data_IF_230451419299
#
_entry.id   IF_230451419299
#
_cell.length_a   1.000
_cell.length_b   1.000
_cell.length_c   1.000
_cell.angle_alpha   90.00
_cell.angle_beta   90.00
_cell.angle_gamma   90.00
#
_symmetry.space_group_name_H-M   'P 1'
#
loop_
_entity.id
_entity.type
_entity.pdbx_description
1 polymer ?
#
# COMPACT_ATOMS: atom_id res chain seq x y z
N UNK A 1 1.52 -41.73 18.25
CA UNK A 1 1.40 -40.70 18.27
C UNK A 1 1.91 -39.59 17.08
N UNK A 2 1.91 -38.97 16.22
CA UNK A 2 2.83 -38.09 15.27
C UNK A 2 3.90 -37.18 15.72
N UNK A 3 5.26 -37.01 15.75
CA UNK A 3 5.80 -36.14 16.34
C UNK A 3 5.15 -34.33 15.68
N UNK A 4 5.96 -33.49 15.63
CA UNK A 4 5.47 -32.41 15.43
C UNK A 4 5.22 -32.25 13.65
N UNK A 5 7.00 -32.51 13.30
CA UNK A 5 7.09 -32.32 12.11
C UNK A 5 5.85 -33.06 11.24
N UNK A 6 5.81 -34.28 11.59
CA UNK A 6 4.72 -35.10 10.87
C UNK A 6 3.67 -34.26 10.79
N UNK A 7 2.70 -33.43 12.02
CA UNK A 7 1.54 -33.06 12.61
C UNK A 7 1.70 -31.36 11.53
N UNK A 8 3.09 -31.13 11.62
CA UNK A 8 2.86 -29.56 10.54
C UNK A 8 2.82 -30.17 9.57
N UNK A 9 3.32 -31.40 8.15
CA UNK A 9 3.07 -31.36 7.04
C UNK A 9 2.04 -31.62 6.54
N UNK A 10 1.26 -32.53 7.81
CA UNK A 10 -0.39 -32.88 7.71
C UNK A 10 -1.24 -31.69 7.76
N UNK A 11 -1.24 -30.80 8.44
CA UNK A 11 -1.63 -29.52 8.73
C UNK A 11 -1.77 -28.53 7.45
N UNK A 12 -0.03 -28.39 6.52
CA UNK A 12 -0.12 -27.79 5.65
C UNK A 12 -0.34 -28.52 4.10
N UNK A 13 -0.79 -30.03 4.17
CA UNK A 13 -0.77 -30.80 2.87
C UNK A 13 -1.71 -30.21 1.86
N UNK A 14 -2.80 -29.51 2.48
CA UNK A 14 -4.30 -29.05 1.69
C UNK A 14 -3.47 -27.20 0.98
N UNK A 15 -2.31 -26.74 1.61
CA UNK A 15 -2.15 -25.37 1.38
C UNK A 15 -0.97 -25.19 0.36
N UNK A 16 -1.23 -24.51 -0.61
CA UNK A 16 0.07 -23.96 -1.32
C UNK A 16 1.10 -22.97 -0.59
N UNK A 17 1.91 -22.94 -0.03
CA UNK A 17 2.32 -22.23 0.74
C UNK A 17 3.01 -21.00 0.17
N UNK A 18 3.07 -19.62 0.27
CA UNK A 18 3.70 -18.26 -0.48
C UNK A 18 5.38 -18.47 -0.14
N UNK A 19 5.70 -18.95 1.02
CA UNK A 19 6.83 -19.05 1.51
C UNK A 19 7.54 -20.12 1.45
N UNK A 20 8.78 -20.24 1.49
CA UNK A 20 9.84 -21.26 1.27
C UNK A 20 9.75 -22.56 2.31
N UNK A 21 9.58 -23.72 2.16
CA UNK A 21 9.64 -24.40 3.56
C UNK A 21 10.39 -24.36 4.48
N UNK A 22 11.68 -23.86 4.76
CA UNK A 22 12.26 -23.52 5.23
C UNK A 22 12.29 -22.52 6.21
N UNK A 23 11.08 -21.43 5.81
CA UNK A 23 10.72 -20.19 6.25
C UNK A 23 9.76 -20.55 6.83
N UNK A 24 9.18 -21.68 6.74
CA UNK A 24 7.55 -21.85 7.66
C UNK A 24 7.99 -22.45 9.56
N UNK A 25 6.82 -21.78 10.07
CA UNK A 25 7.43 -21.97 11.72
C UNK A 25 6.89 -22.96 11.71
N UNK A 26 8.10 -23.70 12.77
CA UNK A 26 8.74 -25.35 12.93
C UNK A 26 7.60 -25.96 14.14
N UNK A 27 6.22 -25.04 14.52
CA UNK A 27 5.28 -24.93 15.24
C UNK A 27 3.95 -25.01 14.57
N UNK A 28 2.72 -25.69 15.36
CA UNK A 28 1.21 -25.08 14.87
C UNK A 28 1.06 -24.48 15.92
N UNK A 29 0.65 -23.19 15.66
CA UNK A 29 -0.52 -22.46 16.76
C UNK A 29 -1.52 -22.98 16.90
N UNK A 30 -2.14 -23.22 18.32
CA UNK A 30 -3.24 -23.26 19.01
C UNK A 30 -4.35 -22.61 19.02
N UNK A 31 -3.74 -21.38 20.28
CA UNK A 31 -4.36 -20.23 20.62
C UNK A 31 -3.25 -19.34 20.82
N UNK A 32 -3.81 -18.30 20.78
CA UNK A 32 -3.00 -16.74 21.25
C UNK A 32 -3.93 -15.74 21.94
N UNK A 33 -3.18 -14.85 22.73
CA UNK A 33 -3.97 -13.46 23.28
C UNK A 33 -2.86 -12.49 23.67
N UNK A 34 -2.63 -11.29 23.55
CA UNK A 34 -2.35 -10.23 23.07
C UNK A 34 -0.78 -10.57 22.61
N UNK A 35 0.74 -10.61 22.72
CA UNK A 35 1.53 -10.97 22.43
C UNK A 35 1.65 -12.36 22.69
N UNK A 36 1.01 -13.47 23.37
CA UNK A 36 1.00 -14.58 23.32
C UNK A 36 0.29 -15.43 22.42
N UNK A 37 1.62 -16.69 22.14
CA UNK A 37 1.02 -17.95 21.31
C UNK A 37 0.91 -18.93 21.87
N UNK A 38 0.21 -20.12 22.28
CA UNK A 38 0.70 -21.19 22.49
C UNK A 38 -0.04 -22.76 21.50
N UNK A 39 0.89 -23.18 21.67
CA UNK A 39 1.45 -24.42 20.42
C UNK A 39 0.42 -25.43 20.57
N UNK A 40 0.49 -26.77 19.47
CA UNK A 40 -0.69 -27.42 19.85
C UNK A 40 0.50 -28.55 20.73
N UNK A 41 1.36 -28.16 20.98
CA UNK A 41 2.46 -29.19 22.25
C UNK A 41 2.69 -28.41 23.18
N UNK A 42 1.65 -27.64 23.47
CA UNK A 42 1.73 -26.76 25.04
C UNK A 42 2.96 -25.52 24.92
N UNK A 43 3.55 -25.75 24.36
CA UNK A 43 4.55 -24.19 23.96
C UNK A 43 4.25 -22.73 24.48
N UNK A 44 4.77 -21.98 25.34
CA UNK A 44 3.91 -20.76 24.78
C UNK A 44 5.56 -20.01 24.31
N UNK A 45 5.01 -19.33 23.59
CA UNK A 45 5.64 -18.28 22.47
C UNK A 45 5.05 -16.72 22.51
N UNK A 46 6.62 -15.58 22.59
CA UNK A 46 6.38 -14.33 22.66
C UNK A 46 6.25 -14.05 20.89
N UNK A 47 4.94 -13.82 20.56
CA UNK A 47 4.96 -13.32 19.09
C UNK A 47 5.64 -11.56 19.02
N UNK A 48 6.44 -11.36 18.27
CA UNK A 48 6.89 -9.94 18.28
C UNK A 48 5.89 -9.02 17.39
N UNK A 49 5.07 -9.48 16.45
CA UNK A 49 3.89 -8.99 16.00
C UNK A 49 4.38 -8.95 14.25
N UNK A 50 4.22 -9.99 14.06
CA UNK A 50 4.37 -10.31 12.59
C UNK A 50 3.78 -9.35 11.44
N UNK A 51 5.17 -8.94 10.67
CA UNK A 51 5.19 -7.28 9.66
C UNK A 51 4.57 -6.00 10.52
N UNK A 52 4.57 -5.92 11.57
CA UNK A 52 4.02 -4.86 12.44
C UNK A 52 2.70 -4.48 12.47
N UNK A 53 1.42 -5.94 12.02
CA UNK A 53 0.28 -6.17 11.76
C UNK A 53 -0.40 -5.46 13.20
N UNK A 54 -0.08 -6.43 14.44
CA UNK A 54 -0.64 -6.83 15.36
C UNK A 54 -0.42 -5.74 16.47
N UNK A 55 -0.18 -4.71 16.57
CA UNK A 55 -0.58 -3.91 17.09
C UNK A 55 -1.48 -3.71 18.58
N UNK A 56 -2.47 -4.29 18.31
CA UNK A 56 -3.40 -4.54 19.62
C UNK A 56 -3.06 -5.73 20.28
N UNK A 57 -2.39 -7.01 19.44
CA UNK A 57 -1.83 -7.95 19.99
C UNK A 57 -2.90 -9.33 18.88
N UNK A 58 -2.97 -10.41 19.26
CA UNK A 58 -3.81 -11.37 19.13
C UNK A 58 -5.67 -10.95 19.90
N UNK A 59 -6.34 -11.16 19.15
CA UNK A 59 -7.79 -11.04 19.88
C UNK A 59 -7.90 -10.47 20.62
N UNK A 60 -7.78 -8.95 20.50
CA UNK A 60 -7.56 -7.67 21.35
C UNK A 60 -9.88 -6.95 21.55
N UNK A 61 -9.61 -7.53 23.22
CA UNK A 61 -11.39 -7.53 23.54
C UNK A 61 -11.91 -6.15 23.03
N UNK A 62 -11.68 -5.41 23.38
CA UNK A 62 -11.97 -3.86 21.97
C UNK A 62 -12.38 -4.11 21.23
N UNK A 63 -11.86 -4.53 19.91
CA UNK A 63 -11.87 -5.11 18.26
C UNK A 63 -13.39 -5.99 18.99
N UNK A 64 -13.38 -6.98 18.35
CA UNK A 64 -13.91 -8.73 19.19
C UNK A 64 -15.26 -8.24 19.51
N UNK A 65 -15.47 -7.15 21.12
CA UNK A 65 -16.74 -6.56 21.31
C UNK A 65 -17.67 -5.40 20.33
N UNK A 66 -16.74 -4.84 19.63
CA UNK A 66 -16.85 -4.43 18.58
C UNK A 66 -17.81 -4.93 17.29
N UNK A 67 -17.33 -6.04 16.76
CA UNK A 67 -17.37 -7.00 15.85
C UNK A 67 -18.56 -7.70 15.86
N UNK A 68 -19.00 -7.59 17.50
CA UNK A 68 -20.14 -8.68 18.08
C UNK A 68 -21.50 -7.67 18.09
N UNK A 69 -21.31 -6.43 17.88
CA UNK A 69 -22.73 -5.55 17.79
C UNK A 69 -23.29 -5.40 16.40
N UNK A 70 -24.66 -5.28 16.52
CA UNK A 70 -25.45 -5.50 15.28
C UNK A 70 -24.88 -4.71 14.76
N UNK A 71 -24.24 -5.06 13.08
CA UNK A 71 -23.62 -4.26 12.27
C UNK A 71 -24.57 -4.84 10.58
N UNK A 72 -24.19 -3.84 10.33
CA UNK A 72 -24.89 -3.58 8.86
C UNK A 72 -23.79 -4.00 7.74
N UNK A 73 -24.07 -5.69 7.25
CA UNK A 73 -23.20 -6.16 6.60
C UNK A 73 -23.45 -6.45 4.83
N UNK A 74 -22.50 -6.21 4.48
CA UNK A 74 -22.34 -6.72 2.41
C UNK A 74 -23.35 -5.98 2.14
N UNK A 75 -24.46 -4.78 2.41
CA UNK A 75 -25.05 -3.83 1.93
C UNK A 75 -24.32 -3.44 1.29
N UNK A 76 -23.68 -2.99 0.20
CA UNK A 76 -23.28 -2.03 -0.12
C UNK A 76 -23.88 -0.85 -1.42
N UNK A 77 -25.02 -0.99 -1.32
CA UNK A 77 -25.76 0.31 -1.98
C UNK A 77 -26.78 1.15 -0.96
N UNK A 78 -26.40 0.75 0.69
CA UNK A 78 -26.93 1.48 1.84
C UNK A 78 -25.98 2.32 2.72
N UNK A 79 -25.66 3.10 2.60
CA UNK A 79 -24.71 4.15 3.22
C UNK A 79 -25.46 3.83 4.51
N UNK A 80 -24.01 3.89 5.57
CA UNK A 80 -23.80 3.32 7.26
C UNK A 80 -23.41 4.17 7.89
N UNK A 81 -23.41 4.38 9.13
CA UNK A 81 -23.01 5.20 10.30
C UNK A 81 -21.61 4.98 10.36
N UNK A 82 -21.66 3.49 10.50
CA UNK A 82 -20.11 2.71 10.63
C UNK A 82 -19.12 3.53 9.61
N UNK A 83 -19.35 3.72 8.32
CA UNK A 83 -18.55 4.49 7.11
C UNK A 83 -18.47 5.85 7.66
N UNK A 84 -19.68 6.75 8.07
CA UNK A 84 -18.82 7.89 8.76
C UNK A 84 -18.35 8.13 9.81
N UNK A 85 -18.61 7.35 10.52
CA UNK A 85 -17.29 7.02 11.75
C UNK A 85 -16.34 6.93 11.74
N UNK A 86 -16.31 5.88 10.50
CA UNK A 86 -14.48 5.37 9.95
C UNK A 86 -14.12 6.78 8.88
N UNK A 87 -14.67 7.46 7.93
CA UNK A 87 -14.00 8.64 7.80
C UNK A 87 -13.83 9.55 8.76
N UNK A 88 -14.74 9.76 9.79
CA UNK A 88 -14.40 10.94 10.80
C UNK A 88 -13.04 10.84 11.51
N UNK A 89 -13.18 9.14 11.79
CA UNK A 89 -12.02 9.18 12.44
C UNK A 89 -10.66 9.04 11.34
N UNK A 90 -10.54 8.86 10.21
CA UNK A 90 -9.41 9.13 9.62
C UNK A 90 -8.83 10.27 9.45
N UNK A 91 -10.35 11.54 9.02
CA UNK A 91 -9.77 12.97 9.10
C UNK A 91 -9.54 13.32 10.31
N UNK A 92 -9.91 12.76 11.18
CA UNK A 92 -9.06 13.04 12.61
C UNK A 92 -7.41 12.99 13.00
N UNK A 93 -7.36 11.84 12.70
CA UNK A 93 -5.99 11.04 12.42
C UNK A 93 -4.85 11.91 11.45
N UNK A 94 -5.39 11.94 10.32
CA UNK A 94 -4.72 12.50 9.23
C UNK A 94 -4.76 13.65 8.75
N UNK A 95 -3.47 14.81 8.80
CA UNK A 95 -3.31 16.03 9.21
C UNK A 95 -3.53 16.49 9.84
N UNK A 96 -3.26 16.06 11.48
CA UNK A 96 -3.54 16.68 13.04
C UNK A 96 -2.54 17.20 12.88
N UNK A 97 -1.05 17.34 12.44
CA UNK A 97 -0.28 18.20 12.90
C UNK A 97 -0.10 19.45 12.17
N UNK A 98 -1.31 19.91 10.69
CA UNK A 98 -1.02 20.65 10.03
C UNK A 98 -2.64 21.45 9.52
N UNK A 99 -3.15 21.34 10.62
CA UNK A 99 -4.72 21.68 10.86
C UNK A 99 -5.40 20.98 10.03
N UNK A 100 -5.54 20.04 9.46
CA UNK A 100 -6.73 19.38 8.54
C UNK A 100 -6.03 18.11 7.75
N UNK A 101 -7.24 17.09 7.09
CA UNK A 101 -6.86 16.37 6.30
C UNK A 101 -6.61 17.04 4.65
N UNK A 102 -5.52 16.64 4.38
CA UNK A 102 -5.51 17.31 2.97
C UNK A 102 -6.45 16.25 1.97
N UNK A 103 -6.97 15.07 2.64
CA UNK A 103 -7.51 14.25 1.46
C UNK A 103 -8.84 14.75 1.67
N UNK A 104 -9.71 14.21 0.05
CA UNK A 104 -11.18 14.98 -0.50
C UNK A 104 -12.36 13.68 0.30
N UNK A 105 -11.63 12.31 0.07
CA UNK A 105 -12.14 10.98 -0.30
C UNK A 105 -11.50 9.93 -0.04
N UNK A 106 -12.08 8.62 0.64
CA UNK A 106 -11.72 7.82 1.01
C UNK A 106 -12.03 6.31 0.44
N UNK A 107 -11.16 5.51 -0.11
CA UNK A 107 -11.86 4.15 -0.93
C UNK A 107 -11.11 2.69 -0.04
N UNK A 108 -12.29 1.92 0.93
CA UNK A 108 -12.29 1.04 1.73
C UNK A 108 -12.03 -0.12 0.65
N UNK A 109 -10.98 -1.37 0.77
CA UNK A 109 -11.04 -2.46 0.50
C UNK A 109 -10.00 -3.33 0.66
N UNK A 110 -10.48 -4.86 0.46
CA UNK A 110 -9.70 -5.65 1.66
C UNK A 110 -8.21 -5.57 1.61
N UNK A 111 -7.45 -5.27 0.68
CA UNK A 111 -6.03 -5.86 0.89
C UNK A 111 -5.20 -4.28 0.52
N UNK A 112 -3.77 -4.54 0.70
CA UNK A 112 -3.13 -3.28 0.57
C UNK A 112 -2.76 -3.41 -1.02
N UNK A 113 -2.69 -4.51 -1.73
CA UNK A 113 -2.15 -4.65 -2.86
C UNK A 113 -3.33 -4.15 -3.73
N UNK A 114 -5.07 -4.31 -3.41
CA UNK A 114 -6.08 -3.95 -4.12
C UNK A 114 -6.29 -2.01 -4.16
N UNK A 115 -5.64 -1.69 -2.81
CA UNK A 115 -5.46 -0.19 -2.63
C UNK A 115 -4.45 0.00 -3.79
N UNK A 116 -3.18 0.04 -3.64
CA UNK A 116 -2.39 0.35 -4.53
C UNK A 116 -2.72 0.17 -6.18
N UNK A 117 -3.52 -1.12 -6.08
CA UNK A 117 -3.78 -1.53 -7.63
C UNK A 117 -4.99 -0.52 -8.36
N UNK A 118 -5.96 0.21 -7.11
CA UNK A 118 -6.76 1.28 -7.37
C UNK A 118 -6.29 2.41 -8.12
N UNK A 119 -5.27 2.94 -6.65
CA UNK A 119 -4.20 3.92 -7.24
C UNK A 119 -3.90 3.84 -8.38
N UNK A 120 -3.69 3.46 -8.91
CA UNK A 120 -2.71 2.57 -10.05
C UNK A 120 -3.51 2.89 -11.44
N UNK A 121 -4.89 2.45 -10.75
CA UNK A 121 -6.16 2.21 -11.90
C UNK A 121 -6.51 3.87 -12.21
N UNK A 122 -6.62 4.66 -11.07
CA UNK A 122 -6.97 6.27 -11.01
C UNK A 122 -5.26 6.97 -11.97
N UNK A 123 -4.04 6.70 -11.83
CA UNK A 123 -3.14 6.57 -12.74
C UNK A 123 -2.99 6.52 -13.74
N UNK A 124 -3.62 5.69 -14.68
CA UNK A 124 -4.17 4.75 -15.57
C UNK A 124 -5.05 5.58 -16.69
N UNK A 125 -6.03 6.10 -15.75
CA UNK A 125 -6.84 6.98 -16.33
C UNK A 125 -6.39 8.36 -16.72
N UNK A 126 -5.71 8.49 -15.97
CA UNK A 126 -4.90 9.99 -16.29
C UNK A 126 -3.82 10.13 -17.07
N UNK A 127 -3.17 9.09 -17.10
CA UNK A 127 -2.28 8.35 -18.09
C UNK A 127 -2.81 8.88 -19.75
N UNK A 128 -4.50 8.16 -19.92
CA UNK A 128 -5.01 8.00 -21.08
C UNK A 128 -5.57 9.46 -21.27
N UNK A 129 -5.86 10.59 -20.24
CA UNK A 129 -6.03 11.49 -20.66
C UNK A 129 -5.16 12.63 -21.08
N UNK A 130 -3.79 12.44 -20.68
CA UNK A 130 -2.68 12.85 -20.63
C UNK A 130 -1.94 12.65 -21.84
N UNK A 131 -2.37 11.72 -22.52
CA UNK A 131 -1.80 11.07 -23.90
C UNK A 131 -2.89 10.76 -25.46
N UNK A 132 -4.26 10.86 -24.68
CA UNK A 132 -4.84 10.99 -26.00
C UNK A 132 -4.66 12.13 -27.35
N UNK A 133 -5.18 12.17 -28.16
CA UNK A 133 -5.10 13.00 -29.32
C UNK A 133 -5.08 14.35 -28.65
N UNK A 134 -6.14 14.63 -27.53
CA UNK A 134 -5.98 16.19 -27.27
C UNK A 134 -5.55 16.35 -25.83
N UNK A 135 -4.18 15.45 -25.64
CA UNK A 135 -4.14 15.27 -23.90
C UNK A 135 -2.89 16.43 -24.14
N UNK A 136 -2.71 16.92 -23.46
CA UNK A 136 -1.13 17.82 -23.33
C UNK A 136 0.09 16.87 -23.81
N UNK A 137 -0.08 15.51 -23.54
CA UNK A 137 1.19 14.74 -23.87
C UNK A 137 0.64 13.80 -24.88
N UNK A 138 -0.32 14.12 -26.05
CA UNK A 138 -0.45 13.15 -27.07
C UNK A 138 0.31 12.30 -27.50
N UNK A 139 0.39 11.11 -27.39
CA UNK A 139 1.17 10.15 -28.77
C UNK A 139 2.38 10.09 -27.59
N UNK A 140 2.46 10.32 -26.50
CA UNK A 140 3.70 9.62 -25.71
C UNK A 140 3.69 8.54 -25.27
N UNK A 141 4.90 7.44 -24.89
CA UNK A 141 4.83 6.35 -24.32
C UNK A 141 4.62 6.47 -22.80
N UNK A 142 3.63 5.59 -22.09
CA UNK A 142 3.38 5.46 -20.80
C UNK A 142 4.59 4.73 -20.08
N UNK A 143 5.34 5.22 -18.79
CA UNK A 143 6.50 4.81 -18.30
C UNK A 143 6.34 5.43 -16.79
N UNK A 144 6.42 4.43 -15.75
CA UNK A 144 6.27 4.26 -14.19
C UNK A 144 7.97 4.76 -13.61
N UNK A 145 7.87 5.63 -13.05
CA UNK A 145 9.02 5.70 -11.79
C UNK A 145 8.78 4.95 -10.37
N UNK A 146 10.19 4.03 -10.33
CA UNK A 146 9.99 3.37 -8.81
C UNK A 146 11.57 3.68 -8.35
N UNK A 147 11.37 3.52 -7.12
CA UNK A 147 12.55 3.25 -5.95
C UNK A 147 13.16 1.70 -6.24
N UNK A 148 14.35 2.27 -6.50
CA UNK A 148 15.00 0.70 -6.38
C UNK A 148 14.72 -0.28 -4.60
N UNK A 149 14.57 -1.51 -4.74
CA UNK A 149 14.20 -2.25 -3.50
C UNK A 149 12.69 -1.76 -2.58
N UNK A 150 12.09 -0.72 -3.50
CA UNK A 150 10.50 -0.81 -3.03
C UNK A 150 9.39 -1.76 -3.51
N UNK A 151 8.61 -1.86 -2.16
CA UNK A 151 7.35 -2.68 -2.65
C UNK A 151 5.98 -2.11 -2.37
N UNK A 152 4.98 -2.99 -3.26
CA UNK A 152 3.90 -1.97 -2.94
C UNK A 152 2.92 -2.89 -4.15
N UNK A 153 3.10 -4.28 -3.07
CA UNK A 153 2.07 -5.26 -3.83
C UNK A 153 2.81 -6.32 -4.93
N UNK A 154 1.86 -7.47 -4.75
CA UNK A 154 2.58 -8.44 -6.12
C UNK A 154 1.31 -8.66 -7.10
N UNK A 155 0.11 -8.85 -7.04
CA UNK A 155 -1.39 -8.38 -7.80
C UNK A 155 -0.43 -7.46 -9.07
N UNK A 156 -1.00 -8.18 -10.09
CA UNK A 156 -0.67 -7.44 -11.54
C UNK A 156 -0.26 -6.05 -11.47
N UNK A 157 -0.91 -4.96 -11.34
CA UNK A 157 -0.04 -3.71 -11.75
C UNK A 157 0.60 -2.81 -10.41
N UNK A 158 0.47 -3.17 -9.02
CA UNK A 158 1.17 -3.43 -8.07
C UNK A 158 2.70 -4.01 -8.09
N UNK A 159 2.63 -5.24 -8.88
CA UNK A 159 3.71 -5.90 -9.38
C UNK A 159 4.82 -4.97 -9.94
N UNK A 160 4.09 -4.60 -10.89
CA UNK A 160 4.92 -3.35 -11.55
C UNK A 160 5.66 -2.28 -11.13
N UNK A 161 5.24 -1.53 -9.51
CA UNK A 161 5.83 -0.82 -8.93
C UNK A 161 6.93 -1.59 -8.03
N UNK A 162 6.48 -2.90 -8.12
CA UNK A 162 8.09 -3.67 -6.76
C UNK A 162 8.94 -4.10 -7.05
N UNK A 163 9.71 -3.13 -6.75
CA UNK A 163 11.24 -3.74 -7.70
C UNK A 163 12.02 -4.66 -6.86
N UNK A 164 11.13 -4.83 -5.49
CA UNK A 164 12.57 -5.40 -4.80
C UNK A 164 12.00 -7.76 -5.75
N UNK A 165 10.70 -7.67 -6.29
CA UNK A 165 10.52 -8.42 -6.57
C UNK A 165 10.40 -8.71 -8.08
N UNK A 166 10.70 -7.77 -8.67
CA UNK A 166 11.21 -7.62 -10.26
C UNK A 166 12.12 -8.91 -10.59
N UNK A 167 12.92 -9.23 -10.05
CA UNK A 167 13.62 -10.19 -10.75
C UNK A 167 13.38 -11.59 -10.32
N UNK A 168 12.15 -11.81 -9.87
CA UNK A 168 11.69 -13.03 -9.70
C UNK A 168 10.31 -12.94 -10.56
N UNK A 169 10.01 -12.13 -10.94
CA UNK A 169 8.79 -12.00 -11.96
C UNK A 169 9.11 -12.00 -13.48
N UNK A 170 10.50 -11.41 -13.19
CA UNK A 170 11.34 -11.60 -15.29
C UNK A 170 11.44 -13.06 -15.10
N UNK A 171 11.68 -13.79 -14.29
CA UNK A 171 12.37 -15.09 -14.00
C UNK A 171 11.24 -16.18 -14.34
N UNK A 172 9.75 -15.68 -13.90
CA UNK A 172 8.67 -16.87 -13.65
C UNK A 172 7.39 -16.02 -14.73
N UNK A 173 7.14 -14.83 -14.68
CA UNK A 173 5.57 -14.48 -15.36
C UNK A 173 6.30 -13.81 -16.76
N UNK A 174 5.77 -14.70 -17.73
CA UNK A 174 4.92 -14.51 -19.12
C UNK A 174 5.01 -12.92 -19.53
N UNK A 175 4.22 -12.08 -18.68
CA UNK A 175 3.80 -11.23 -18.48
C UNK A 175 5.38 -9.83 -18.30
N UNK A 176 6.49 -10.27 -17.87
CA UNK A 176 7.37 -9.79 -18.17
C UNK A 176 8.08 -9.80 -18.85
N UNK A 177 8.26 -10.30 -20.13
CA UNK A 177 9.18 -10.63 -21.39
C UNK A 177 9.05 -9.19 -22.15
N UNK A 178 10.32 -8.67 -21.91
CA UNK A 178 10.44 -7.50 -22.57
C UNK A 178 9.65 -6.18 -22.14
N UNK A 179 8.99 -6.50 -20.54
CA UNK A 179 8.72 -5.20 -19.77
C UNK A 179 9.55 -3.95 -19.45
N UNK A 180 9.75 -2.96 -20.12
CA UNK A 180 10.31 -1.48 -20.45
C UNK A 180 9.72 -0.76 -19.71
N UNK A 181 8.27 -0.47 -19.18
CA UNK A 181 7.25 0.38 -18.76
C UNK A 181 8.18 0.91 -17.82
N UNK A 182 8.88 0.75 -16.66
CA UNK A 182 9.56 1.09 -15.77
C UNK A 182 10.81 1.56 -15.54
N UNK A 183 10.94 2.81 -15.13
CA UNK A 183 12.33 3.48 -14.82
C UNK A 183 12.81 3.61 -13.49
N UNK A 184 13.36 2.15 -13.21
CA UNK A 184 13.97 2.42 -11.67
C UNK A 184 15.33 3.59 -11.35
N UNK A 185 15.10 4.29 -10.49
CA UNK A 185 15.63 5.47 -9.62
C UNK A 185 16.67 4.95 -8.64
N UNK A 186 17.74 5.45 -8.04
CA UNK A 186 18.46 4.95 -7.04
C UNK A 186 17.45 5.65 -5.74
N UNK A 187 17.85 4.52 -4.47
CA UNK A 187 16.96 5.26 -3.24
C UNK A 187 17.07 6.87 -3.26
N UNK A 188 15.87 7.19 -3.35
CA UNK A 188 16.02 9.24 -3.06
C UNK A 188 16.93 9.92 -3.38
N UNK A 189 17.80 9.53 -4.51
CA UNK A 189 18.43 10.31 -4.70
C UNK A 189 17.44 11.31 -6.04
N UNK A 190 17.49 12.73 -5.76
CA UNK A 190 17.06 13.31 -6.20
C UNK A 190 17.35 13.82 -7.54
N UNK A 191 18.73 14.43 -7.97
CA UNK A 191 19.00 14.12 -9.41
C UNK A 191 18.76 13.00 -10.07
N UNK A 192 19.15 11.50 -9.63
CA UNK A 192 18.67 10.78 -10.50
C UNK A 192 17.15 10.72 -11.03
N UNK A 193 16.13 11.42 -9.82
CA UNK A 193 14.26 11.57 -10.21
C UNK A 193 14.20 12.81 -11.11
N UNK A 194 14.94 14.16 -11.13
CA UNK A 194 15.22 14.74 -12.19
C UNK A 194 15.31 14.34 -13.73
N UNK A 195 16.46 13.64 -13.76
CA UNK A 195 16.99 12.81 -14.54
C UNK A 195 15.82 12.06 -15.55
N UNK A 196 15.52 11.12 -14.66
CA UNK A 196 14.44 10.35 -15.43
C UNK A 196 13.06 11.46 -15.86
N UNK A 197 12.51 12.62 -15.50
CA UNK A 197 11.71 13.59 -15.76
C UNK A 197 12.15 14.36 -16.75
N UNK A 198 13.77 14.63 -16.75
CA UNK A 198 14.21 15.17 -18.16
C UNK A 198 14.37 14.04 -19.54
N UNK A 199 14.44 12.65 -19.15
CA UNK A 199 14.44 11.82 -20.24
C UNK A 199 13.34 11.71 -20.27
N UNK A 200 12.23 11.63 -20.21
CA UNK A 200 10.87 11.64 -20.77
C UNK A 200 10.50 12.18 -21.19
N UNK A 201 10.56 13.90 -20.63
CA UNK A 201 10.66 15.06 -21.70
C UNK A 201 11.52 14.42 -23.78
N UNK A 202 12.77 14.55 -23.25
CA UNK A 202 13.66 14.18 -24.64
C UNK A 202 13.33 13.04 -25.16
N UNK A 203 12.58 11.85 -24.20
CA UNK A 203 12.16 10.81 -25.37
C UNK A 203 11.01 10.73 -25.44
N UNK A 204 10.18 11.33 -25.72
CA UNK A 204 8.58 11.42 -25.94
C UNK A 204 8.26 9.84 -24.68
N UNK A 205 8.41 10.12 -23.77
CA UNK A 205 7.52 9.69 -22.57
C UNK A 205 6.03 10.19 -21.41
N UNK A 206 5.29 9.88 -21.34
CA UNK A 206 4.71 10.29 -20.08
C UNK A 206 4.87 9.78 -18.62
N UNK A 207 5.32 10.21 -17.57
CA UNK A 207 5.48 9.63 -16.46
C UNK A 207 3.89 9.21 -16.00
N UNK A 208 3.59 8.18 -15.69
CA UNK A 208 2.47 8.17 -15.25
C UNK A 208 2.46 7.82 -14.16
N UNK A 209 3.31 7.92 -12.95
CA UNK A 209 2.92 7.96 -11.60
C UNK A 209 4.57 8.06 -10.74
N UNK A 210 4.67 8.28 -9.50
CA UNK A 210 5.67 8.05 -8.73
C UNK A 210 5.58 7.48 -7.71
N UNK A 211 5.79 6.43 -7.01
CA UNK A 211 5.22 5.51 -6.27
C UNK A 211 6.25 5.72 -5.08
N UNK A 212 6.11 5.84 -3.84
CA UNK A 212 7.18 5.45 -3.29
C UNK A 212 6.49 5.63 -1.60
N UNK A 213 7.63 4.59 -0.89
CA UNK A 213 7.37 4.40 1.03
C UNK A 213 7.68 5.35 1.72
N UNK A 214 7.09 6.06 2.70
CA UNK A 214 7.59 6.76 3.38
C UNK A 214 8.84 6.36 3.73
N UNK A 215 8.50 5.29 4.74
CA UNK A 215 9.84 3.93 5.50
C UNK A 215 9.67 2.56 4.52
N UNK A 216 10.91 2.52 3.81
CA UNK A 216 11.01 1.04 3.07
C UNK A 216 10.48 -0.12 3.66
N UNK A 217 10.07 -0.72 3.23
CA UNK A 217 9.73 -2.30 4.27
C UNK A 217 10.81 -3.75 3.95
N UNK A 218 10.67 -3.59 2.74
CA UNK A 218 10.96 -5.13 2.29
C UNK A 218 12.06 -5.37 1.36
N UNK A 219 12.65 -4.31 0.66
CA UNK A 219 13.65 -4.31 -0.14
C UNK A 219 14.99 -3.45 0.45
N UNK A 220 15.02 -2.77 1.08
CA UNK A 220 15.61 -2.20 2.12
C UNK A 220 15.12 -1.46 3.50
N UNK A 221 14.86 -2.32 4.37
CA UNK A 221 14.20 -1.93 5.68
C UNK A 221 14.88 -1.21 6.05
N UNK A 222 13.70 0.01 6.29
CA UNK A 222 14.14 1.24 7.39
C UNK A 222 14.50 2.43 7.10
N UNK A 223 15.02 2.78 5.27
CA UNK A 223 15.20 3.61 4.84
C UNK A 223 14.92 4.69 4.78
N UNK A 224 14.57 6.11 5.32
CA UNK A 224 12.99 6.84 6.13
C UNK A 224 13.28 7.58 4.36
N UNK A 225 12.01 8.50 3.77
CA UNK A 225 12.37 9.49 2.55
C UNK A 225 12.79 10.41 3.29
N UNK A 226 13.76 11.48 2.23
CA UNK A 226 14.42 12.73 3.31
C UNK A 226 12.96 13.81 2.70
N UNK A 227 12.45 14.58 3.00
CA UNK A 227 11.86 15.58 2.63
C UNK A 227 11.81 16.42 1.82
N UNK A 228 13.46 16.59 1.06
CA UNK A 228 13.59 17.48 0.05
C UNK A 228 13.74 16.13 -1.28
N UNK A 229 13.76 14.94 -0.92
CA UNK A 229 13.00 13.71 -1.64
C UNK A 229 11.54 14.02 -2.51
N UNK A 230 11.17 13.97 -1.42
CA UNK A 230 9.46 14.05 -1.30
C UNK A 230 9.49 15.21 -1.62
N UNK A 231 9.45 16.65 -2.07
CA UNK A 231 9.38 17.82 -2.17
C UNK A 231 9.38 17.98 -3.62
N UNK A 232 10.81 17.05 -4.07
CA UNK A 232 11.13 17.21 -5.71
C UNK A 232 10.06 16.72 -6.27
N UNK A 233 9.95 15.09 -5.52
CA UNK A 233 8.70 13.93 -6.05
C UNK A 233 7.58 14.66 -6.70
N UNK A 234 6.66 15.74 -5.55
CA UNK A 234 5.92 16.47 -5.42
C UNK A 234 5.58 17.58 -6.43
N UNK A 235 6.80 17.91 -6.77
CA UNK A 235 6.91 19.33 -7.41
C UNK A 235 6.53 18.96 -8.96
N UNK A 236 7.93 17.70 -9.56
CA UNK A 236 8.26 17.04 -10.68
C UNK A 236 6.82 16.67 -11.07
N UNK A 237 6.27 15.79 -10.32
CA UNK A 237 4.81 15.26 -10.62
C UNK A 237 3.50 16.54 -10.83
N UNK A 238 3.23 17.23 -9.96
CA UNK A 238 2.17 17.98 -10.40
C UNK A 238 2.91 19.15 -11.53
N UNK A 239 3.98 19.14 -11.88
CA UNK A 239 4.56 20.06 -13.15
C UNK A 239 4.42 19.36 -14.63
N UNK A 240 4.86 18.06 -14.32
CA UNK A 240 4.56 17.01 -15.64
C UNK A 240 3.35 16.53 -15.62
N UNK A 241 2.45 16.74 -15.11
CA UNK A 241 0.68 16.64 -14.66
C UNK A 241 0.69 14.69 -14.67
N UNK A 242 1.64 13.98 -14.06
CA UNK A 242 1.64 12.86 -13.28
C UNK A 242 0.87 12.92 -11.97
N UNK A 243 1.01 11.41 -11.65
CA UNK A 243 0.46 11.54 -10.25
C UNK A 243 1.24 10.99 -9.07
N UNK A 244 1.41 11.38 -8.01
CA UNK A 244 2.38 10.86 -6.61
C UNK A 244 1.64 9.88 -5.58
N UNK A 245 1.50 8.84 -5.62
CA UNK A 245 1.58 7.62 -4.27
C UNK A 245 2.81 7.94 -3.16
N UNK A 246 1.61 7.95 -2.32
CA UNK A 246 2.56 7.25 -1.01
C UNK A 246 2.24 6.25 -0.06
N UNK A 247 3.15 4.94 -0.22
CA UNK A 247 2.59 3.47 -0.13
C UNK A 247 2.69 3.29 1.98
N UNK A 248 1.87 4.30 2.26
CA UNK A 248 2.12 4.02 3.90
C UNK A 248 1.44 2.70 4.50
N UNK A 249 0.85 1.51 3.70
CA UNK A 249 0.93 -0.29 4.38
C UNK A 249 1.69 -0.45 5.21
N UNK A 250 3.40 -0.33 5.18
CA UNK A 250 4.19 -0.82 6.07
C UNK A 250 4.69 0.25 6.96
N UNK A 251 4.84 1.23 6.93
CA UNK A 251 5.11 2.62 7.50
C UNK A 251 3.99 2.96 8.48
N UNK A 252 3.12 2.89 7.93
CA UNK A 252 1.67 3.69 8.92
C UNK A 252 1.28 3.13 9.94
N UNK A 253 1.75 4.23 11.40
CA UNK A 253 1.39 4.05 12.67
C UNK A 253 3.06 3.12 13.18
N UNK A 254 3.67 2.76 12.31
CA UNK A 254 5.02 1.75 12.85
C UNK A 254 5.96 2.90 13.21
N UNK A 255 6.23 3.82 11.67
CA UNK A 255 7.43 3.98 12.13
C UNK A 255 7.62 5.16 12.87
N UNK A 256 6.36 6.13 12.76
CA UNK A 256 6.36 7.64 13.34
C UNK A 256 5.42 7.95 14.51
N UNK A 257 4.59 6.48 14.71
CA UNK A 257 3.61 6.83 15.67
C UNK A 257 1.73 7.63 14.93
N UNK A 258 2.42 8.19 13.70
CA UNK A 258 1.11 8.40 13.09
C UNK A 258 0.99 7.67 11.89
N UNK A 259 -0.24 8.41 11.48
CA UNK A 259 -1.11 7.25 10.67
C UNK A 259 -0.08 7.40 8.90
N UNK A 260 -0.35 8.71 8.54
CA UNK A 260 0.32 9.62 7.65
C UNK A 260 1.66 10.20 7.24
N UNK A 261 1.99 10.20 6.38
CA UNK A 261 3.75 10.77 6.13
C UNK A 261 3.32 12.21 5.85
N UNK A 262 2.01 13.03 5.97
CA UNK A 262 1.68 14.05 6.20
C UNK A 262 2.05 14.64 7.99
N UNK A 263 1.77 13.88 8.27
CA UNK A 263 2.23 14.81 10.14
C UNK A 263 3.42 13.92 10.56
N UNK A 264 4.31 13.10 9.53
CA UNK A 264 5.74 12.85 9.57
C UNK A 264 6.28 14.20 10.31
N UNK A 265 7.48 14.07 11.28
CA UNK A 265 8.74 15.38 11.08
C UNK A 265 8.97 15.76 10.06
N UNK A 266 9.00 17.07 9.77
CA UNK A 266 9.37 17.25 8.26
C UNK A 266 8.56 17.84 7.25
N UNK A 267 7.75 17.44 7.53
CA UNK A 267 6.51 17.08 6.21
C UNK A 267 5.20 17.63 6.84
N UNK A 268 5.37 18.45 7.70
CA UNK A 268 3.67 19.34 7.61
C UNK A 268 3.38 20.48 6.90
N UNK A 269 4.62 21.05 6.51
CA UNK A 269 4.81 22.32 5.74
C UNK A 269 4.59 21.91 4.43
N UNK A 270 5.03 20.54 4.13
CA UNK A 270 4.91 19.71 2.71
C UNK A 270 3.54 19.96 1.72
N UNK A 271 3.35 19.78 0.54
CA UNK A 271 2.27 19.76 -0.31
C UNK A 271 1.67 18.54 0.01
N UNK A 272 0.77 18.06 0.27
CA UNK A 272 0.26 16.08 0.46
C UNK A 272 0.34 15.74 -1.02
N UNK A 273 0.38 14.05 -1.11
CA UNK A 273 0.47 13.68 -2.13
C UNK A 273 -1.25 13.83 -2.79
N UNK A 274 -0.67 12.79 -3.92
CA UNK A 274 -2.31 13.13 -4.60
C UNK A 274 -3.40 11.71 -4.31
N UNK A 275 -2.35 10.69 -3.88
CA UNK A 275 -2.85 9.69 -3.01
C UNK A 275 -2.09 9.16 -1.66
N UNK A 276 -2.97 8.30 -0.88
CA UNK A 276 -2.09 7.66 0.03
C UNK A 276 -2.56 6.67 0.70
N UNK A 277 -2.02 5.67 0.65
CA UNK A 277 -2.65 4.13 0.71
C UNK A 277 -2.42 3.23 2.36
N UNK A 278 -3.37 3.15 3.05
CA UNK A 278 -2.69 2.16 4.23
C UNK A 278 -3.63 0.85 4.84
N UNK A 279 -2.98 0.00 5.59
CA UNK A 279 -3.12 -1.39 5.67
C UNK A 279 -2.35 -1.73 6.98
N UNK A 280 -2.20 -3.09 6.77
CA UNK A 280 -1.53 -3.76 8.39
C UNK A 280 -1.62 -3.07 9.34
N UNK A 281 -1.49 -1.92 9.80
CA UNK A 281 -1.43 -1.54 11.28
C UNK A 281 -2.75 -0.99 11.31
N UNK A 282 -3.30 -0.40 10.25
CA UNK A 282 -4.67 0.28 10.45
C UNK A 282 -5.83 -1.19 10.70
N UNK A 283 -5.63 -2.11 10.85
CA UNK A 283 -6.47 -3.08 10.58
C UNK A 283 -6.10 -4.18 11.76
N UNK A 284 -5.04 -3.89 12.59
CA UNK A 284 -4.40 -4.30 13.49
C UNK A 284 -4.34 -5.75 13.12
N UNK A 285 -4.02 -6.41 12.43
CA UNK A 285 -4.42 -7.66 11.57
C UNK A 285 -5.64 -8.28 12.37
N UNK A 286 -6.61 -7.97 12.39
CA UNK A 286 -7.87 -8.34 12.77
C UNK A 286 -9.33 -9.02 11.61
N UNK A 287 -9.38 -7.85 10.51
CA UNK A 287 -10.34 -8.24 9.52
C UNK A 287 -9.25 -7.53 8.45
N UNK A 288 -9.86 -7.80 6.80
CA UNK A 288 -9.26 -7.81 5.68
C UNK A 288 -9.17 -6.09 5.73
N UNK A 289 -8.59 -5.12 5.60
CA UNK A 289 -9.47 -3.72 5.93
C UNK A 289 -7.65 -3.08 4.82
N UNK A 290 -8.25 -2.42 4.01
CA UNK A 290 -7.02 -1.01 3.39
C UNK A 290 -8.29 0.21 2.91
N UNK A 291 -6.83 1.57 3.21
CA UNK A 291 -7.70 2.42 2.91
C UNK A 291 -6.67 3.35 1.64
N UNK A 292 -7.55 3.51 0.38
CA UNK A 292 -6.54 4.74 -0.46
C UNK A 292 -7.87 6.00 -0.02
N UNK A 293 -6.58 6.58 0.31
CA UNK A 293 -7.11 8.60 0.76
C UNK A 293 -7.03 9.00 -0.80
N UNK A 294 -7.59 9.91 -1.25
CA UNK A 294 -7.19 10.44 -2.51
C UNK A 294 -7.40 12.12 -2.18
N UNK A 295 -6.79 13.02 -3.10
CA UNK A 295 -7.15 14.46 -3.04
C UNK A 295 -7.74 14.70 -3.56
N UNK A 296 -8.66 15.95 -4.04
CA UNK A 296 -9.60 16.42 -5.18
C UNK A 296 -9.14 16.02 -6.45
N UNK A 297 -7.99 16.05 -7.15
CA UNK A 297 -7.71 15.79 -8.15
C UNK A 297 -7.90 14.24 -8.81
N UNK A 298 -7.39 13.51 -7.63
CA UNK A 298 -7.32 12.17 -7.89
C UNK A 298 -8.54 11.90 -7.77
N UNK A 299 -9.54 12.05 -7.02
CA UNK A 299 -10.70 11.36 -6.50
C UNK A 299 -12.21 12.28 -8.29
N UNK A 300 -11.31 13.41 -8.53
CA UNK A 300 -12.13 13.76 -9.83
C UNK A 300 -11.88 12.56 -11.02
N UNK A 301 -10.74 12.09 -10.97
CA UNK A 301 -10.23 10.95 -11.91
C UNK A 301 -10.99 9.75 -11.97
N UNK A 302 -11.22 9.54 -10.70
CA UNK A 302 -11.85 8.51 -10.58
C UNK A 302 -13.73 7.83 -11.11
N UNK A 303 -13.44 6.93 -11.84
CA UNK A 303 -14.92 6.53 -13.00
C UNK A 303 -15.82 5.59 -12.40
N UNK A 304 -16.71 5.64 -11.77
CA UNK A 304 -17.72 4.73 -10.95
C UNK A 304 -18.12 3.74 -12.39
N UNK A 305 -18.16 2.55 -11.38
CA UNK A 305 -18.72 1.33 -12.19
C UNK A 305 -17.31 1.10 -13.51
N UNK A 306 -16.34 1.77 -13.38
CA UNK A 306 -15.08 0.99 -14.60
C UNK A 306 -13.92 0.09 -13.59
N UNK A 307 -13.99 0.44 -12.65
CA UNK A 307 -13.03 -0.22 -11.56
C UNK A 307 -13.30 -0.50 -9.95
N UNK A 308 -12.63 -1.31 -9.16
CA UNK A 308 -12.97 -0.71 -8.12
C UNK A 308 -13.14 -2.77 -7.43
N UNK A 309 -14.25 -2.97 -5.95
CA UNK A 309 -14.49 -3.77 -5.75
C UNK A 309 -15.79 -4.14 -5.08
N UNK A 310 -16.47 -4.84 -5.03
CA UNK A 310 -17.97 -4.76 -4.83
C UNK A 310 -18.38 -4.63 -3.64
N UNK A 311 -17.62 -5.77 -2.47
CA UNK A 311 -17.64 -5.72 -1.30
C UNK A 311 -17.00 -5.01 -0.69
N UNK A 312 -16.16 -4.07 -0.73
CA UNK A 312 -15.96 -2.75 -0.24
C UNK A 312 -16.68 -1.23 -0.31
N UNK A 313 -16.79 -1.01 0.80
CA UNK A 313 -17.85 0.34 0.49
C UNK A 313 -18.07 0.89 1.73
#
# INVERSE_FOLDING_TARGET
AMDEAEQLRAVQAGYVNFYADDAINPYIALAARGPWVVTLNGAVLYDAGGYGMLGFGHTPAAVLDAMARPQVMANIMTPSLSQLRFDRALRKEIGHTRGGCPFAKFLCLNSGSESVGLAARIADINSKLMTDPDGRHAGRTIKRIVVKGSFHGRTERPALYSDSSRKSYQQHLASYRGEDSVIAIPPYDVDALKQAFADAETKGWFVEAVFLEPVMGEGDPGRSVPPAFYAAARELTRSHGSLFLVDSIQAGLRAHGVLSIVDYPGFEGLDAPDMETYSKALNAAQYPLSVLAVNERAAGLYRKGVYGNTMTT
#
